data_IF_072986584842
#
_entry.id   IF_072986584842
#
_cell.length_a   1.000
_cell.length_b   1.000
_cell.length_c   1.000
_cell.angle_alpha   90.00
_cell.angle_beta   90.00
_cell.angle_gamma   90.00
#
_symmetry.space_group_name_H-M   'P 1'
#
loop_
_entity.id
_entity.type
_entity.pdbx_description
1 polymer ?
#
# COMPACT_ATOMS: atom_id res chain seq x y z
N UNK A 1 53.02 52.90 56.07
CA UNK A 1 51.71 52.51 57.19
C UNK A 1 50.93 51.23 57.03
N UNK A 2 50.71 50.38 56.64
CA UNK A 2 49.39 49.32 56.72
C UNK A 2 48.50 49.55 57.47
N UNK A 3 47.75 49.78 56.85
CA UNK A 3 46.24 49.56 57.96
C UNK A 3 44.97 48.69 57.12
N UNK A 4 44.93 47.02 57.39
CA UNK A 4 43.75 46.55 57.23
C UNK A 4 42.41 46.82 56.39
N UNK A 5 42.34 45.95 55.62
CA UNK A 5 41.12 45.73 55.36
C UNK A 5 40.15 45.22 55.99
N UNK A 6 38.92 45.24 55.56
CA UNK A 6 37.31 44.91 56.43
C UNK A 6 37.26 43.20 55.86
N UNK A 7 37.27 42.57 56.30
CA UNK A 7 37.12 41.20 56.63
C UNK A 7 35.23 41.29 56.52
N UNK A 8 34.71 41.14 55.65
CA UNK A 8 33.35 40.67 55.75
C UNK A 8 33.28 39.06 56.45
N UNK A 9 32.36 39.53 57.48
CA UNK A 9 32.06 38.32 58.71
C UNK A 9 31.32 37.57 57.71
N UNK A 10 32.09 36.08 58.07
CA UNK A 10 30.91 35.05 57.52
C UNK A 10 29.63 34.36 58.80
N UNK A 11 29.60 35.31 59.27
CA UNK A 11 29.22 35.04 60.22
C UNK A 11 27.50 35.76 60.18
N UNK A 12 27.51 36.53 59.50
CA UNK A 12 26.23 37.14 59.12
C UNK A 12 25.20 36.44 58.21
N UNK A 13 25.96 35.40 57.82
CA UNK A 13 25.07 34.45 56.41
C UNK A 13 24.66 33.25 57.14
N UNK A 14 25.14 32.91 58.51
CA UNK A 14 25.22 31.54 59.36
C UNK A 14 23.82 31.88 60.09
N UNK A 15 23.62 33.55 60.78
CA UNK A 15 22.51 33.62 61.54
C UNK A 15 21.15 33.54 60.85
N UNK A 16 21.25 33.90 59.42
CA UNK A 16 20.16 33.84 58.20
C UNK A 16 19.42 32.10 58.07
N UNK A 17 20.36 31.32 58.47
CA UNK A 17 20.18 29.51 58.36
C UNK A 17 19.35 28.84 59.70
N UNK A 18 18.92 29.72 60.47
CA UNK A 18 18.83 29.40 62.42
C UNK A 18 17.33 29.13 62.71
N UNK A 19 16.42 29.62 61.88
CA UNK A 19 14.57 29.59 62.12
C UNK A 19 13.54 29.33 60.98
N UNK A 20 14.36 27.95 60.42
CA UNK A 20 13.11 26.96 59.98
C UNK A 20 12.10 26.36 60.93
N UNK A 21 12.47 26.45 62.03
CA UNK A 21 11.68 26.21 63.01
C UNK A 21 10.09 26.41 63.64
N UNK A 22 10.49 27.73 63.20
CA UNK A 22 9.66 28.66 63.56
C UNK A 22 8.74 28.68 62.76
N UNK A 23 9.16 28.52 60.82
CA UNK A 23 8.30 28.88 60.22
C UNK A 23 7.42 27.52 60.31
N UNK A 24 8.01 26.48 60.67
CA UNK A 24 6.69 25.09 60.66
C UNK A 24 6.02 25.11 61.72
N UNK A 25 6.12 25.60 62.70
CA UNK A 25 5.65 25.81 64.32
C UNK A 25 4.35 26.61 63.66
N UNK A 26 4.62 27.81 63.25
CA UNK A 26 3.83 28.65 62.56
C UNK A 26 2.90 28.06 61.62
N UNK A 27 3.20 27.53 60.61
CA UNK A 27 1.98 27.12 59.59
C UNK A 27 1.49 25.81 60.70
N UNK A 28 2.07 25.00 61.47
CA UNK A 28 1.33 24.28 61.96
C UNK A 28 0.05 25.09 62.93
N UNK A 29 0.63 25.79 63.95
CA UNK A 29 -0.62 26.99 64.47
C UNK A 29 -1.41 27.70 63.22
N UNK A 30 -0.84 28.04 62.33
CA UNK A 30 -2.47 28.45 61.18
C UNK A 30 -2.83 27.43 60.88
N UNK A 31 -2.64 26.07 60.71
CA UNK A 31 -3.39 24.51 60.17
C UNK A 31 -4.29 24.22 61.54
N UNK A 32 -3.83 24.51 62.79
CA UNK A 32 -4.88 24.12 64.05
C UNK A 32 -5.86 25.18 63.91
N UNK A 33 -5.74 26.42 63.24
CA UNK A 33 -6.56 27.00 63.42
C UNK A 33 -8.23 26.56 62.25
N UNK A 34 -9.10 26.33 63.39
CA UNK A 34 -10.61 25.49 62.35
C UNK A 34 -10.57 27.32 61.57
N UNK A 35 -10.56 28.25 61.54
CA UNK A 35 -11.37 29.38 60.72
C UNK A 35 -10.60 29.30 59.53
N UNK A 36 -9.12 29.20 59.97
CA UNK A 36 -8.14 29.63 58.79
C UNK A 36 -8.08 28.05 58.17
N UNK A 37 -8.26 27.05 58.27
CA UNK A 37 -8.57 25.73 58.00
C UNK A 37 -10.18 25.65 56.96
N UNK A 38 -10.83 26.23 56.96
CA UNK A 38 -11.96 26.61 56.19
C UNK A 38 -11.78 27.40 55.80
N UNK A 39 -11.49 28.76 55.38
CA UNK A 39 -11.30 29.52 54.17
C UNK A 39 -9.96 29.05 53.56
N UNK A 40 -8.82 28.45 53.96
CA UNK A 40 -7.67 27.27 53.49
C UNK A 40 -8.87 26.73 52.01
N UNK A 41 -9.68 25.91 52.80
CA UNK A 41 -10.03 24.59 51.61
C UNK A 41 -11.48 25.11 51.27
N UNK A 42 -11.20 26.60 51.07
CA UNK A 42 -12.59 26.82 50.32
C UNK A 42 -12.10 27.60 49.36
N UNK A 43 -10.72 28.45 49.44
CA UNK A 43 -9.67 28.98 48.35
C UNK A 43 -9.29 27.93 47.39
N UNK A 44 -8.66 26.27 47.81
CA UNK A 44 -8.51 25.77 47.39
C UNK A 44 -9.55 24.59 46.52
N UNK A 45 -10.50 24.81 46.70
CA UNK A 45 -11.60 24.70 46.02
C UNK A 45 -12.16 25.27 44.83
N UNK A 46 -12.37 26.87 44.81
CA UNK A 46 -12.11 27.69 43.89
C UNK A 46 -11.29 27.09 42.69
N UNK A 47 -10.05 27.50 43.44
CA UNK A 47 -8.65 27.13 42.67
C UNK A 47 -9.11 25.85 41.58
N UNK A 48 -9.33 24.43 42.47
CA UNK A 48 -9.81 23.25 41.97
C UNK A 48 -10.77 23.43 40.65
N UNK A 49 -11.82 24.28 40.93
CA UNK A 49 -13.23 24.08 40.00
C UNK A 49 -12.69 25.05 39.41
N UNK A 50 -11.87 26.30 39.03
CA UNK A 50 -11.06 27.25 38.35
C UNK A 50 -10.45 26.10 37.28
N UNK A 51 -9.06 25.45 37.75
CA UNK A 51 -8.43 24.85 36.75
C UNK A 51 -9.35 23.64 36.00
N UNK A 52 -9.84 22.80 36.52
CA UNK A 52 -11.39 21.99 35.70
C UNK A 52 -11.77 22.91 34.94
N UNK A 53 -12.18 24.10 35.24
CA UNK A 53 -13.07 25.05 33.83
C UNK A 53 -12.00 25.23 32.54
N UNK A 54 -11.02 25.42 32.83
CA UNK A 54 -10.06 25.81 32.16
C UNK A 54 -9.70 25.14 30.98
N UNK A 55 -9.20 23.96 31.50
CA UNK A 55 -9.14 22.33 31.14
C UNK A 55 -10.13 21.61 30.28
N UNK A 56 -11.21 21.68 30.82
CA UNK A 56 -13.01 21.80 30.09
C UNK A 56 -12.67 22.54 29.03
N UNK A 57 -12.34 23.73 28.68
CA UNK A 57 -12.23 24.35 27.90
C UNK A 57 -10.97 24.19 26.41
N UNK A 58 -10.24 23.62 26.86
CA UNK A 58 -9.19 23.11 26.11
C UNK A 58 -9.89 21.91 25.43
N UNK A 59 -10.25 22.45 23.86
CA UNK A 59 -11.09 21.51 22.90
C UNK A 59 -10.34 20.29 22.50
N UNK A 60 -10.88 18.59 22.65
CA UNK A 60 -9.77 17.83 22.92
C UNK A 60 -9.49 17.24 21.44
N UNK A 61 -9.80 18.26 20.09
CA UNK A 61 -9.48 18.58 18.57
C UNK A 61 -8.74 19.71 18.41
N UNK A 62 -7.53 19.88 18.45
CA UNK A 62 -6.44 20.94 18.18
C UNK A 62 -6.53 21.18 16.69
N UNK A 63 -6.77 19.90 16.07
CA UNK A 63 -6.35 19.94 14.65
C UNK A 63 -8.09 19.57 14.26
N UNK A 64 -8.36 19.88 12.77
CA UNK A 64 -9.60 19.85 12.15
C UNK A 64 -9.08 19.41 10.75
N UNK A 65 -9.68 18.67 10.17
CA UNK A 65 -9.75 17.95 8.72
C UNK A 65 -9.27 19.18 7.45
N UNK A 66 -7.78 20.14 7.01
CA UNK A 66 -7.37 21.17 6.17
C UNK A 66 -6.92 21.75 6.80
N UNK A 67 -6.62 21.28 8.44
CA UNK A 67 -5.79 23.32 9.17
C UNK A 67 -4.32 22.05 8.89
N UNK A 68 -3.04 22.93 8.49
CA UNK A 68 -1.69 22.42 8.75
C UNK A 68 -1.01 23.06 9.88
N UNK A 69 -0.29 22.58 10.68
CA UNK A 69 0.09 21.97 11.73
C UNK A 69 1.50 23.45 11.54
N UNK A 70 1.36 24.26 12.49
CA UNK A 70 2.30 25.57 12.10
C UNK A 70 3.58 25.03 12.35
N UNK A 71 3.86 23.76 13.30
CA UNK A 71 5.40 22.76 13.15
C UNK A 71 5.02 21.89 12.49
N UNK A 72 6.24 21.96 11.22
CA UNK A 72 6.31 21.06 10.49
C UNK A 72 5.85 19.37 10.76
N UNK A 73 5.09 18.78 10.73
CA UNK A 73 4.87 17.29 11.04
C UNK A 73 5.65 16.52 10.48
N UNK A 74 7.20 16.50 10.87
CA UNK A 74 8.02 15.25 10.56
C UNK A 74 7.38 13.83 10.13
N UNK A 75 7.13 13.18 9.04
CA UNK A 75 7.04 11.93 9.28
C UNK A 75 8.09 10.91 9.35
N UNK A 76 7.85 10.02 10.21
CA UNK A 76 8.64 9.13 11.27
C UNK A 76 8.96 8.40 10.06
N UNK A 77 8.53 7.99 8.74
CA UNK A 77 7.92 6.98 7.98
C UNK A 77 8.61 7.63 6.28
N UNK A 78 9.40 6.31 6.03
CA UNK A 78 9.76 7.22 4.50
C UNK A 78 8.62 6.16 3.57
N UNK A 79 7.93 7.69 3.37
CA UNK A 79 7.03 7.31 2.15
C UNK A 79 7.64 6.90 0.75
N UNK A 80 7.28 6.12 0.55
CA UNK A 80 7.90 5.83 -1.43
C UNK A 80 6.61 5.77 -2.36
N UNK A 81 6.63 6.87 -3.00
CA UNK A 81 5.55 6.70 -4.25
C UNK A 81 5.64 5.06 -5.00
N UNK A 82 5.20 4.65 -5.71
CA UNK A 82 5.43 3.72 -6.51
C UNK A 82 5.66 4.52 -7.86
N UNK A 83 6.78 4.36 -8.46
CA UNK A 83 6.88 5.03 -10.07
C UNK A 83 6.52 3.74 -10.84
N UNK A 84 5.33 3.82 -11.80
CA UNK A 84 4.44 3.10 -12.59
C UNK A 84 5.72 2.96 -13.53
N UNK A 85 6.10 4.11 -14.23
CA UNK A 85 6.92 3.87 -15.74
C UNK A 85 8.58 2.99 -15.34
N UNK A 86 9.16 3.30 -14.12
CA UNK A 86 10.40 2.27 -13.88
C UNK A 86 10.28 0.89 -13.30
N UNK A 87 9.11 0.69 -12.97
CA UNK A 87 8.51 -0.69 -12.76
C UNK A 87 8.18 -1.51 -13.90
N UNK A 88 7.07 -0.68 -14.95
CA UNK A 88 7.20 -1.36 -16.41
C UNK A 88 8.41 -1.70 -16.75
N UNK A 89 9.38 -0.57 -17.08
CA UNK A 89 10.91 -0.92 -18.01
C UNK A 89 11.12 -2.22 -17.20
N UNK A 90 11.29 -2.29 -15.59
CA UNK A 90 11.92 -3.28 -15.31
C UNK A 90 11.08 -4.65 -15.25
N UNK A 91 9.75 -4.98 -15.35
CA UNK A 91 9.17 -5.70 -15.85
C UNK A 91 9.53 -6.55 -17.45
N UNK A 92 9.53 -5.44 -18.85
CA UNK A 92 10.08 -5.48 -19.62
C UNK A 92 11.62 -6.07 -20.06
N UNK A 93 12.20 -5.74 -19.01
CA UNK A 93 13.69 -5.79 -19.00
C UNK A 93 13.72 -7.53 -18.73
N UNK A 94 13.27 -7.45 -17.43
CA UNK A 94 12.93 -9.03 -17.24
C UNK A 94 13.02 -10.07 -18.15
N UNK A 95 11.64 -9.76 -18.92
CA UNK A 95 10.46 -10.76 -19.81
C UNK A 95 11.72 -10.52 -20.75
N UNK A 96 12.57 -10.08 -21.33
CA UNK A 96 13.33 -10.11 -22.48
C UNK A 96 14.72 -11.26 -22.17
N UNK A 97 15.00 -10.78 -20.78
CA UNK A 97 16.04 -11.82 -20.51
C UNK A 97 15.92 -13.25 -19.65
N UNK A 98 14.60 -13.62 -20.08
CA UNK A 98 14.27 -14.65 -19.91
C UNK A 98 14.27 -15.96 -21.12
N UNK A 99 15.27 -16.96 -20.67
CA UNK A 99 15.62 -17.74 -22.03
C UNK A 99 14.38 -18.42 -22.44
N UNK A 100 14.00 -18.46 -24.11
CA UNK A 100 12.79 -19.23 -24.48
C UNK A 100 13.60 -20.70 -24.10
N UNK A 101 12.19 -21.33 -23.35
CA UNK A 101 12.46 -22.83 -23.21
C UNK A 101 11.02 -23.01 -24.25
N UNK A 102 11.84 -24.70 -24.73
CA UNK A 102 11.19 -25.15 -25.86
C UNK A 102 10.71 -27.01 -24.76
N UNK A 103 9.30 -26.81 -24.61
CA UNK A 103 8.63 -27.52 -24.18
C UNK A 103 8.10 -28.60 -24.86
N UNK A 104 8.65 -29.52 -24.78
CA UNK A 104 8.24 -30.85 -25.69
C UNK A 104 7.09 -31.58 -25.21
N UNK A 105 5.84 -31.34 -26.36
CA UNK A 105 4.23 -32.07 -25.65
C UNK A 105 4.51 -33.42 -26.38
N UNK A 106 4.92 -34.39 -26.13
CA UNK A 106 5.36 -35.71 -26.69
C UNK A 106 3.88 -36.43 -27.26
N UNK A 107 2.60 -36.39 -26.11
CA UNK A 107 1.41 -36.19 -25.80
C UNK A 107 0.55 -35.65 -27.17
N UNK A 108 0.86 -34.87 -27.44
CA UNK A 108 0.55 -33.99 -28.72
C UNK A 108 0.51 -34.19 -29.77
N UNK A 109 2.13 -34.78 -29.68
CA UNK A 109 2.04 -35.70 -31.42
C UNK A 109 1.23 -37.37 -31.50
N UNK A 110 1.55 -37.69 -30.35
CA UNK A 110 0.80 -39.12 -30.68
C UNK A 110 -1.03 -39.03 -31.04
N UNK A 111 -1.40 -38.08 -29.76
CA UNK A 111 -2.61 -37.50 -30.42
C UNK A 111 -3.11 -37.09 -31.60
N UNK A 112 -2.33 -36.50 -32.42
CA UNK A 112 -2.52 -35.84 -33.80
C UNK A 112 -1.83 -37.02 -34.81
N UNK A 113 -0.94 -38.32 -34.60
CA UNK A 113 -1.56 -38.81 -35.18
C UNK A 113 -2.18 -39.98 -35.22
N UNK A 114 -3.13 -40.48 -34.04
CA UNK A 114 -4.48 -40.75 -33.85
C UNK A 114 -5.72 -40.27 -34.14
N UNK A 115 -5.90 -38.57 -34.46
CA UNK A 115 -6.24 -37.93 -35.18
C UNK A 115 -5.74 -37.95 -36.54
N UNK A 116 -5.34 -37.51 -36.94
CA UNK A 116 -4.96 -38.04 -38.46
C UNK A 116 -5.78 -39.33 -39.15
N UNK A 117 -4.75 -39.97 -38.37
CA UNK A 117 -5.08 -41.52 -38.88
C UNK A 117 -6.88 -42.00 -39.05
N UNK A 118 -7.27 -41.38 -37.67
CA UNK A 118 -9.09 -41.08 -37.85
C UNK A 118 -9.52 -40.40 -39.05
N UNK A 119 -9.02 -39.56 -39.64
CA UNK A 119 -9.48 -38.59 -40.61
C UNK A 119 -9.37 -39.48 -41.82
N UNK A 120 -8.33 -40.13 -42.22
CA UNK A 120 -8.09 -41.28 -43.18
C UNK A 120 -8.57 -42.07 -43.53
N UNK A 121 -8.97 -42.53 -42.42
CA UNK A 121 -9.69 -43.89 -42.42
C UNK A 121 -11.42 -43.50 -42.53
N UNK A 122 -11.80 -42.08 -41.91
CA UNK A 122 -13.10 -41.77 -42.78
C UNK A 122 -13.11 -41.41 -44.10
N UNK A 123 -11.92 -40.85 -44.82
CA UNK A 123 -11.32 -40.57 -46.19
C UNK A 123 -12.25 -41.73 -47.38
N UNK A 124 -11.05 -42.94 -46.32
CA UNK A 124 -10.98 -43.53 -47.57
C UNK A 124 -12.70 -44.74 -47.62
N UNK A 125 -13.15 -44.56 -46.71
CA UNK A 125 -14.80 -45.42 -46.41
C UNK A 125 -15.88 -44.84 -47.54
N UNK A 126 -15.72 -43.33 -47.14
CA UNK A 126 -16.31 -42.09 -47.70
C UNK A 126 -15.84 -42.70 -49.63
N UNK A 127 -17.28 -42.86 -50.25
CA UNK A 127 -17.44 -42.62 -51.57
C UNK A 127 -17.49 -41.42 -52.81
N UNK A 128 -18.02 -40.61 -51.94
CA UNK A 128 -18.06 -39.14 -52.72
C UNK A 128 -17.34 -38.16 -51.53
N UNK A 129 -16.97 -36.89 -51.84
CA UNK A 129 -16.92 -35.78 -50.64
C UNK A 129 -17.89 -34.95 -49.88
N UNK A 130 -19.00 -35.65 -50.72
CA UNK A 130 -20.12 -35.39 -49.70
C UNK A 130 -20.77 -35.80 -48.43
N UNK A 131 -20.00 -36.99 -48.67
CA UNK A 131 -20.45 -37.97 -47.54
C UNK A 131 -19.54 -37.86 -46.45
N UNK A 132 -18.63 -37.02 -46.59
CA UNK A 132 -17.32 -36.98 -45.40
C UNK A 132 -17.89 -36.10 -44.83
N UNK A 133 -17.59 -36.02 -43.14
CA UNK A 133 -18.14 -34.73 -42.32
C UNK A 133 -17.26 -33.49 -42.43
N UNK A 134 -18.04 -32.07 -42.38
CA UNK A 134 -17.75 -31.01 -42.43
C UNK A 134 -16.40 -30.87 -41.93
N UNK A 135 -16.12 -31.12 -40.48
CA UNK A 135 -14.97 -30.90 -39.73
C UNK A 135 -13.63 -30.94 -40.56
N UNK A 136 -13.78 -32.57 -40.53
CA UNK A 136 -12.83 -33.20 -41.47
C UNK A 136 -12.89 -32.83 -43.10
N UNK A 137 -13.44 -32.62 -43.76
CA UNK A 137 -13.15 -31.75 -44.73
C UNK A 137 -12.32 -30.12 -44.79
N UNK A 138 -12.91 -29.57 -43.50
CA UNK A 138 -12.05 -28.26 -42.95
C UNK A 138 -10.81 -28.82 -43.11
N UNK A 139 -10.66 -29.31 -41.99
CA UNK A 139 -9.22 -29.74 -41.53
C UNK A 139 -8.50 -30.12 -42.55
N UNK A 140 -9.32 -30.93 -43.69
CA UNK A 140 -7.81 -31.50 -44.73
C UNK A 140 -8.02 -30.91 -45.70
N UNK A 141 -8.54 -29.22 -45.70
CA UNK A 141 -8.29 -28.89 -46.79
C UNK A 141 -9.24 -28.92 -47.65
N UNK A 142 -10.09 -29.81 -47.39
CA UNK A 142 -10.95 -29.83 -48.73
C UNK A 142 -12.01 -29.26 -49.11
N UNK A 143 -12.56 -28.63 -48.72
CA UNK A 143 -13.21 -27.49 -48.97
C UNK A 143 -13.01 -26.99 -50.27
N UNK A 144 -13.99 -26.22 -51.27
CA UNK A 144 -13.61 -25.39 -52.21
C UNK A 144 -12.63 -24.47 -51.78
N UNK A 145 -11.57 -24.18 -51.74
CA UNK A 145 -10.75 -23.05 -51.71
C UNK A 145 -11.20 -22.14 -52.53
N UNK A 146 -11.03 -21.11 -52.02
CA UNK A 146 -10.89 -20.33 -53.06
C UNK A 146 -10.49 -19.98 -54.39
N UNK A 147 -9.17 -20.39 -54.34
CA UNK A 147 -7.89 -20.81 -55.10
C UNK A 147 -8.52 -21.79 -56.12
N UNK A 148 -9.28 -23.01 -55.80
CA UNK A 148 -9.70 -23.74 -56.50
C UNK A 148 -10.81 -23.62 -57.73
N UNK A 149 -11.77 -22.73 -56.47
CA UNK A 149 -12.90 -22.07 -57.60
C UNK A 149 -12.19 -20.85 -58.42
N UNK A 150 -11.44 -20.24 -58.55
CA UNK A 150 -10.71 -19.27 -59.08
C UNK A 150 -10.17 -20.28 -60.46
N UNK A 151 -9.19 -21.06 -60.43
CA UNK A 151 -9.22 -21.98 -61.00
C UNK A 151 -10.34 -22.74 -62.27
N UNK A 152 -11.08 -23.29 -61.67
CA UNK A 152 -12.04 -23.66 -62.09
C UNK A 152 -12.89 -22.84 -63.26
N UNK A 153 -12.71 -21.69 -62.92
CA UNK A 153 -13.39 -20.37 -63.43
C UNK A 153 -12.43 -19.81 -64.84
N UNK A 154 -11.69 -20.00 -64.42
CA UNK A 154 -10.30 -19.87 -65.15
C UNK A 154 -9.96 -21.01 -66.27
N UNK A 155 -10.33 -21.97 -66.29
CA UNK A 155 -10.84 -23.13 -67.46
C UNK A 155 -11.98 -23.81 -67.35
N UNK A 156 -13.05 -23.24 -68.19
CA UNK A 156 -14.52 -23.33 -68.10
C UNK A 156 -13.69 -24.62 -69.32
N UNK A 157 -15.03 -25.82 -68.62
CA UNK A 157 -14.67 -26.87 -69.48
C UNK A 157 -15.52 -27.05 -71.12
N UNK A 158 -14.14 -26.48 -71.78
CA UNK A 158 -14.68 -26.44 -73.63
C UNK A 158 -15.64 -27.64 -73.78
N UNK A 159 -17.11 -27.93 -73.81
CA UNK A 159 -17.78 -28.73 -74.15
C UNK A 159 -17.04 -29.49 -74.96
N UNK A 160 -17.39 -30.73 -75.16
CA UNK A 160 -16.61 -31.81 -76.41
C UNK A 160 -17.83 -31.73 -77.17
N UNK A 161 -17.73 -30.53 -78.40
CA UNK A 161 -18.18 -30.66 -79.59
C UNK A 161 -17.93 -32.08 -80.28
N UNK A 162 -19.03 -32.96 -80.04
CA UNK A 162 -19.50 -34.06 -80.80
C UNK A 162 -19.96 -33.54 -82.15
N UNK A 163 -18.33 -34.54 -82.81
CA UNK A 163 -18.37 -34.04 -84.51
C UNK A 163 -18.59 -35.85 -84.67
#
# INVERSE_FOLDING_TARGET
>A
MAFFGSKKSRTALAASLRDSSKLSSKLRELLSNRGTLSRLSICLLTILILMVAVESWKAPFPYRLGTFAEHGILASATFKVANPIETDRQRTQKESEVPYSFKQQPKLIEDLSKSLRADLEAVAKAKSLDDLNAETRAKLGLTSSRRLEQFANLFPEESEQTF
#
